data_IF_049110294177
#
_entry.id   IF_049110294177
#
_cell.length_a   1.000
_cell.length_b   1.000
_cell.length_c   1.000
_cell.angle_alpha   90.00
_cell.angle_beta   90.00
_cell.angle_gamma   90.00
#
_symmetry.space_group_name_H-M   'P 1'
#
loop_
_entity.id
_entity.type
_entity.pdbx_description
1 polymer ?
#
# COMPACT_ATOMS: atom_id res chain seq x y z
N UNK A 1 3.85 -14.01 1.74
CA UNK A 1 4.53 -14.60 3.06
C UNK A 1 4.70 -16.00 3.49
N UNK A 2 5.47 -16.99 3.81
CA UNK A 2 5.45 -17.64 5.07
C UNK A 2 6.15 -17.72 6.03
N UNK A 3 5.24 -17.94 6.85
CA UNK A 3 6.05 -17.38 8.96
C UNK A 3 6.55 -19.02 9.11
N UNK A 4 7.58 -18.83 9.68
CA UNK A 4 8.36 -20.28 10.29
C UNK A 4 8.29 -20.04 12.04
N UNK A 5 8.33 -20.40 12.50
CA UNK A 5 8.78 -19.80 14.06
C UNK A 5 9.75 -21.00 14.74
N UNK A 6 11.02 -20.75 14.75
CA UNK A 6 11.90 -21.13 15.80
C UNK A 6 12.14 -20.63 17.17
N UNK A 7 11.61 -19.81 17.67
CA UNK A 7 12.09 -19.58 18.88
C UNK A 7 10.18 -18.89 19.56
N UNK A 8 10.53 -18.47 20.90
CA UNK A 8 9.60 -17.43 21.25
C UNK A 8 9.46 -15.91 20.96
N UNK A 9 9.04 -14.97 21.87
CA UNK A 9 9.12 -13.77 22.15
C UNK A 9 10.39 -13.26 22.44
N UNK A 10 11.33 -12.35 21.83
CA UNK A 10 12.25 -11.56 22.59
C UNK A 10 11.92 -10.55 23.54
N UNK A 11 10.45 -9.88 23.23
CA UNK A 11 9.69 -8.41 23.28
C UNK A 11 8.40 -8.81 23.80
N UNK A 12 7.73 -8.50 24.01
CA UNK A 12 6.24 -7.77 24.15
C UNK A 12 6.05 -7.37 22.92
N UNK A 13 6.46 -6.70 22.13
CA UNK A 13 6.15 -6.29 20.87
C UNK A 13 6.21 -7.00 20.01
N UNK A 14 6.59 -8.08 20.05
CA UNK A 14 7.11 -9.54 19.13
C UNK A 14 5.70 -10.02 18.98
N UNK A 15 4.46 -9.75 19.56
CA UNK A 15 3.25 -10.12 19.61
C UNK A 15 2.61 -9.45 18.61
N UNK A 16 2.89 -7.99 18.61
CA UNK A 16 2.56 -7.25 17.37
C UNK A 16 2.91 -7.32 16.48
N UNK A 17 3.97 -7.37 15.96
CA UNK A 17 4.98 -7.70 15.09
C UNK A 17 4.41 -9.16 14.21
N UNK A 18 4.06 -10.19 14.81
CA UNK A 18 3.38 -11.52 14.20
C UNK A 18 1.84 -10.91 13.76
N UNK A 19 0.97 -10.33 14.81
CA UNK A 19 -0.21 -10.41 14.47
C UNK A 19 -0.14 -9.09 12.85
N UNK A 20 0.91 -8.00 12.62
CA UNK A 20 1.81 -7.91 11.52
C UNK A 20 1.75 -8.46 10.26
N UNK A 21 2.87 -9.61 10.50
CA UNK A 21 3.41 -10.27 9.72
C UNK A 21 1.75 -11.03 8.97
N UNK A 22 1.46 -11.93 10.01
CA UNK A 22 0.28 -12.88 9.65
C UNK A 22 -0.87 -12.28 9.09
N UNK A 23 -1.53 -10.89 8.65
CA UNK A 23 -2.15 -10.10 8.02
C UNK A 23 -1.71 -10.30 6.76
N UNK A 24 -0.66 -10.20 6.22
CA UNK A 24 0.31 -10.09 5.14
C UNK A 24 -0.04 -11.24 4.40
N UNK A 25 -0.30 -12.52 4.67
CA UNK A 25 -1.32 -13.51 3.55
C UNK A 25 0.07 -14.30 3.00
N UNK A 26 0.03 -15.70 2.63
CA UNK A 26 0.98 -16.14 2.53
C UNK A 26 0.99 -15.90 0.65
N UNK A 27 1.79 -16.31 -0.23
CA UNK A 27 2.54 -15.86 -1.40
C UNK A 27 2.91 -14.47 -1.83
N UNK A 28 2.93 -14.08 -2.68
CA UNK A 28 3.81 -12.71 -3.24
C UNK A 28 2.79 -11.57 -3.36
N UNK A 29 1.53 -11.90 -3.18
CA UNK A 29 0.86 -10.84 -3.46
C UNK A 29 0.75 -9.21 -2.44
N UNK A 30 1.37 -9.41 -1.82
CA UNK A 30 1.41 -8.20 -0.93
C UNK A 30 3.29 -7.77 -0.65
N UNK A 31 3.82 -8.87 -0.32
CA UNK A 31 5.04 -8.58 0.09
C UNK A 31 6.08 -10.07 -0.53
N UNK A 32 5.41 -11.42 -0.47
CA UNK A 32 6.41 -12.55 -0.84
C UNK A 32 7.05 -12.78 0.42
N UNK A 33 8.37 -13.19 0.39
CA UNK A 33 9.63 -13.94 1.12
C UNK A 33 9.11 -14.93 2.59
N UNK A 34 9.79 -15.03 2.97
CA UNK A 34 9.89 -15.97 4.56
C UNK A 34 10.53 -15.06 5.87
N UNK A 35 9.38 -15.33 6.54
CA UNK A 35 9.84 -14.80 7.49
C UNK A 35 10.10 -15.61 8.75
N UNK A 36 11.59 -15.32 9.48
CA UNK A 36 11.84 -16.43 10.46
C UNK A 36 11.64 -15.65 12.32
N UNK A 37 10.38 -16.16 12.56
CA UNK A 37 9.96 -15.85 14.17
C UNK A 37 10.94 -16.59 15.32
N UNK A 38 11.39 -15.81 16.16
CA UNK A 38 12.66 -15.58 17.01
C UNK A 38 13.43 -16.52 16.99
N UNK A 39 14.45 -16.17 15.58
CA UNK A 39 16.25 -16.19 14.73
C UNK A 39 17.04 -16.05 15.89
N UNK A 40 17.25 -16.70 16.82
CA UNK A 40 18.93 -16.33 17.32
C UNK A 40 20.12 -16.53 16.44
N UNK A 41 20.78 -15.39 16.02
CA UNK A 41 22.13 -15.20 15.52
C UNK A 41 23.27 -15.37 16.26
N UNK A 42 24.14 -16.59 15.41
CA UNK A 42 25.34 -16.92 15.97
C UNK A 42 25.82 -15.67 16.71
N UNK A 43 26.78 -15.48 17.78
CA UNK A 43 27.52 -14.75 18.86
C UNK A 43 26.58 -13.68 19.15
N UNK A 44 25.57 -14.07 18.94
CA UNK A 44 24.04 -12.53 19.63
C UNK A 44 23.85 -13.14 20.78
N UNK A 45 23.61 -12.51 21.61
CA UNK A 45 23.32 -12.80 23.24
C UNK A 45 21.45 -13.71 23.09
N UNK A 46 20.93 -12.68 22.36
CA UNK A 46 19.49 -12.52 22.53
C UNK A 46 18.78 -13.08 21.50
N UNK A 47 17.80 -13.37 21.05
CA UNK A 47 16.97 -13.51 19.83
C UNK A 47 16.53 -12.56 19.10
N UNK A 48 16.53 -12.23 17.72
CA UNK A 48 15.65 -11.35 17.16
C UNK A 48 14.42 -11.52 16.94
N UNK A 49 13.10 -10.92 16.97
CA UNK A 49 11.61 -11.06 16.53
C UNK A 49 11.99 -11.63 15.13
N UNK A 50 12.07 -11.29 14.30
CA UNK A 50 12.33 -11.69 12.81
C UNK A 50 12.97 -11.45 12.14
N UNK A 51 13.49 -12.83 11.62
CA UNK A 51 14.42 -12.00 10.40
C UNK A 51 13.51 -12.70 8.66
N UNK A 52 13.63 -11.07 8.07
CA UNK A 52 12.78 -11.47 6.97
C UNK A 52 13.25 -11.67 5.80
N UNK A 53 13.29 -12.78 5.13
CA UNK A 53 14.12 -12.84 3.75
C UNK A 53 13.21 -12.77 2.45
N UNK A 54 13.31 -11.52 2.08
CA UNK A 54 12.50 -10.83 1.35
C UNK A 54 12.75 -11.15 0.00
N UNK A 55 12.37 -10.94 -1.70
CA UNK A 55 12.88 -11.51 -2.80
C UNK A 55 13.70 -10.67 -3.50
N UNK A 56 13.89 -8.97 -2.45
CA UNK A 56 14.73 -8.57 -2.97
C UNK A 56 15.73 -7.92 -1.79
N UNK A 57 15.27 -7.94 -0.63
CA UNK A 57 16.30 -7.93 0.63
C UNK A 57 16.14 -8.79 1.59
N UNK A 58 17.41 -8.90 2.95
CA UNK A 58 16.97 -9.57 4.17
C UNK A 58 16.68 -8.21 5.38
N UNK A 59 15.71 -8.37 5.98
CA UNK A 59 15.44 -7.35 6.84
C UNK A 59 15.29 -7.99 8.12
N UNK A 60 15.85 -7.50 8.87
CA UNK A 60 16.20 -8.11 10.77
C UNK A 60 15.48 -7.33 11.24
N UNK A 61 14.76 -7.60 12.14
CA UNK A 61 13.51 -6.84 13.08
C UNK A 61 13.75 -7.25 14.42
N UNK A 62 14.37 -6.43 15.35
CA UNK A 62 14.30 -6.64 16.57
C UNK A 62 13.27 -5.51 17.38
N UNK A 63 12.35 -5.95 18.38
CA UNK A 63 11.71 -5.58 19.47
C UNK A 63 12.24 -4.44 20.61
N UNK A 64 12.43 -3.51 20.84
CA UNK A 64 12.40 -2.74 21.86
C UNK A 64 10.96 -2.63 22.55
N UNK A 65 10.80 -2.86 23.76
CA UNK A 65 9.51 -2.48 24.88
C UNK A 65 10.21 -1.32 25.60
N UNK A 66 9.42 -0.47 25.24
CA UNK A 66 9.27 1.04 26.01
C UNK A 66 8.69 0.99 27.28
N UNK A 67 8.98 1.84 28.31
CA UNK A 67 8.41 1.37 30.01
C UNK A 67 6.73 1.71 29.77
N UNK A 68 6.13 2.51 28.95
CA UNK A 68 5.04 3.55 28.57
C UNK A 68 5.05 3.65 27.31
N UNK A 69 3.18 3.54 26.94
CA UNK A 69 3.50 4.10 25.31
C UNK A 69 3.86 5.24 25.23
N UNK A 70 4.27 6.27 24.40
CA UNK A 70 4.93 7.55 24.04
C UNK A 70 3.68 7.53 22.71
N UNK A 71 3.72 9.36 22.79
CA UNK A 71 2.76 10.11 21.57
C UNK A 71 3.78 10.34 20.75
N UNK A 72 5.25 10.61 21.09
CA UNK A 72 6.27 10.35 20.24
C UNK A 72 7.79 10.11 20.71
N UNK A 73 8.52 9.83 19.81
CA UNK A 73 9.67 8.58 20.36
C UNK A 73 10.69 9.58 19.12
N UNK A 74 11.84 10.18 19.90
CA UNK A 74 12.91 10.82 19.14
C UNK A 74 13.72 9.54 19.09
N UNK A 75 13.98 9.15 18.21
CA UNK A 75 15.04 8.12 17.37
C UNK A 75 16.29 7.82 16.76
N UNK A 76 16.90 8.97 17.33
CA UNK A 76 18.69 9.08 16.39
C UNK A 76 19.19 7.44 16.68
N UNK A 77 20.38 7.14 15.88
CA UNK A 77 21.17 5.87 15.84
C UNK A 77 22.06 6.26 16.46
N UNK A 78 22.09 7.30 17.02
CA UNK A 78 23.16 7.83 17.76
C UNK A 78 22.85 9.04 18.55
N UNK A 79 23.26 8.82 20.21
CA UNK A 79 23.03 9.44 21.37
C UNK A 79 21.65 8.95 22.05
N UNK A 80 21.01 9.58 23.19
CA UNK A 80 19.64 9.35 23.52
C UNK A 80 18.68 9.44 23.18
N UNK A 81 18.06 8.23 23.12
CA UNK A 81 16.55 8.31 22.57
C UNK A 81 15.94 8.92 23.39
N UNK A 82 14.36 9.68 23.35
CA UNK A 82 13.35 10.39 23.68
C UNK A 82 11.76 9.65 23.58
N UNK A 83 11.26 9.52 24.76
CA UNK A 83 9.88 9.64 24.85
C UNK A 83 9.14 10.73 25.41
N UNK A 84 8.25 11.10 24.40
CA UNK A 84 7.62 12.44 24.77
C UNK A 84 8.58 13.85 25.26
N UNK A 85 9.81 14.18 24.78
CA UNK A 85 10.57 14.85 24.94
C UNK A 85 11.47 14.86 26.46
N UNK A 86 10.67 13.54 27.22
CA UNK A 86 11.89 12.51 28.24
C UNK A 86 13.19 11.74 28.11
N UNK A 87 14.47 11.73 28.09
CA UNK A 87 15.30 11.03 28.15
C UNK A 87 15.26 9.71 28.27
N UNK A 88 15.30 8.53 27.32
CA UNK A 88 14.65 7.07 28.08
C UNK A 88 15.92 6.49 28.28
N UNK A 89 15.51 5.99 29.89
CA UNK A 89 16.58 5.19 30.53
C UNK A 89 16.24 3.89 30.66
N UNK A 90 17.02 3.27 30.06
CA UNK A 90 16.78 1.56 30.71
C UNK A 90 17.22 0.94 31.84
N UNK A 91 17.09 0.11 32.34
CA UNK A 91 17.57 -0.04 33.62
C UNK A 91 18.94 -0.58 33.62
N UNK A 92 19.82 -1.20 32.54
CA UNK A 92 21.02 -1.54 32.22
C UNK A 92 21.54 -0.17 31.56
N UNK A 93 20.81 1.24 32.28
CA UNK A 93 21.84 2.35 31.69
C UNK A 93 21.40 3.28 29.93
N UNK A 94 21.84 4.06 30.52
CA UNK A 94 21.58 5.08 29.02
C UNK A 94 22.06 4.48 27.92
N UNK A 95 22.45 3.49 27.66
CA UNK A 95 22.58 2.36 26.18
C UNK A 95 21.65 2.60 25.29
N UNK A 96 22.09 3.42 23.55
CA UNK A 96 21.14 3.48 23.19
C UNK A 96 20.33 2.35 22.17
N UNK A 97 19.02 2.01 22.57
CA UNK A 97 18.66 0.97 21.84
C UNK A 97 19.06 0.40 20.33
N UNK A 98 18.87 1.34 19.41
CA UNK A 98 19.66 0.62 17.88
C UNK A 98 21.19 0.09 18.01
N UNK A 99 21.60 0.25 18.83
CA UNK A 99 23.25 -0.58 18.79
C UNK A 99 23.01 -2.14 18.93
N UNK A 100 22.27 -2.24 19.73
CA UNK A 100 21.63 -3.74 20.02
C UNK A 100 21.03 -4.59 18.51
N UNK A 101 20.24 -3.35 18.28
CA UNK A 101 19.43 -3.58 16.95
C UNK A 101 20.57 -3.81 15.73
N UNK A 102 21.12 -2.92 15.48
CA UNK A 102 22.47 -3.12 14.34
C UNK A 102 23.54 -4.06 14.88
N UNK A 103 23.83 -4.47 16.33
CA UNK A 103 24.63 -5.80 16.38
C UNK A 103 24.33 -6.59 15.72
N UNK A 104 22.70 -7.21 16.25
CA UNK A 104 21.77 -8.18 15.79
C UNK A 104 21.82 -8.46 14.04
N UNK A 105 22.29 -7.38 13.40
CA UNK A 105 22.08 -6.98 11.57
C UNK A 105 23.10 -7.88 11.69
N UNK A 106 24.31 -7.34 12.47
CA UNK A 106 25.80 -7.50 12.01
C UNK A 106 26.09 -9.24 11.82
N UNK A 107 25.44 -9.53 12.80
CA UNK A 107 25.71 -11.00 13.70
C UNK A 107 24.62 -12.30 12.36
N UNK A 108 23.78 -11.44 11.84
CA UNK A 108 22.36 -12.21 10.41
C UNK A 108 23.63 -12.19 9.35
N UNK A 109 24.22 -10.64 8.87
CA UNK A 109 25.23 -10.98 7.66
C UNK A 109 26.21 -11.73 8.24
N UNK A 110 27.11 -11.66 9.43
CA UNK A 110 28.26 -12.45 9.45
C UNK A 110 28.01 -13.80 8.98
N UNK A 111 26.73 -14.64 9.46
CA UNK A 111 26.08 -15.89 9.41
C UNK A 111 26.24 -16.21 8.11
N UNK A 112 25.39 -15.45 7.33
CA UNK A 112 25.15 -15.44 5.93
C UNK A 112 26.38 -15.50 5.08
N UNK A 113 27.31 -14.40 5.35
CA UNK A 113 28.55 -14.42 4.66
C UNK A 113 29.31 -15.45 4.61
N UNK A 114 29.27 -16.00 6.42
CA UNK A 114 30.23 -17.63 6.57
C UNK A 114 29.91 -18.44 5.28
N UNK A 115 28.49 -18.38 5.27
CA UNK A 115 27.50 -19.69 4.52
C UNK A 115 28.25 -19.22 2.66
N UNK A 116 28.36 -18.03 2.50
CA UNK A 116 28.35 -17.82 0.87
C UNK A 116 27.41 -17.65 0.30
N UNK A 117 26.18 -17.00 0.83
CA UNK A 117 25.04 -16.64 -0.16
C UNK A 117 25.31 -15.64 -0.85
N UNK A 118 24.85 -15.08 -1.87
CA UNK A 118 25.28 -13.75 -2.74
C UNK A 118 24.33 -12.81 -1.75
N UNK A 119 24.94 -11.71 -1.67
CA UNK A 119 24.32 -10.78 -0.29
C UNK A 119 23.49 -10.16 -1.12
N UNK A 120 22.07 -10.28 -0.73
CA UNK A 120 20.93 -9.42 -1.22
C UNK A 120 21.47 -8.16 0.15
N UNK A 121 20.44 -6.71 -0.34
CA UNK A 121 20.66 -6.11 0.44
C UNK A 121 19.54 -5.89 1.95
N UNK A 122 21.19 -6.15 3.03
CA UNK A 122 20.73 -5.83 4.15
C UNK A 122 19.68 -4.88 5.04
N UNK A 123 18.40 -4.71 5.49
CA UNK A 123 18.20 -4.01 6.41
C UNK A 123 18.21 -4.11 7.93
N UNK A 124 17.67 -2.87 8.51
CA UNK A 124 16.84 -2.80 9.96
C UNK A 124 15.61 -2.78 10.39
N UNK A 125 14.58 -3.10 10.85
CA UNK A 125 13.72 -2.90 11.49
C UNK A 125 14.19 -2.80 12.71
N UNK A 126 13.45 -1.33 13.60
CA UNK A 126 13.70 -1.65 15.15
C UNK A 126 11.85 -0.92 15.03
N UNK A 127 10.99 -2.56 15.38
CA UNK A 127 9.55 -2.25 16.36
C UNK A 127 10.22 -1.99 17.90
N UNK A 128 8.95 -0.74 17.97
CA UNK A 128 8.57 -0.18 19.37
C UNK A 128 7.38 -0.37 19.49
N UNK A 129 7.46 -0.91 20.71
CA UNK A 129 5.47 -1.26 21.34
C UNK A 129 6.16 -0.23 23.45
N UNK A 130 4.96 -0.66 23.70
CA UNK A 130 3.68 -1.21 23.78
C UNK A 130 2.96 -0.19 22.29
N UNK A 131 3.16 0.84 22.76
CA UNK A 131 2.55 1.98 21.64
C UNK A 131 3.46 2.95 21.44
N UNK A 132 3.55 3.52 19.95
CA UNK A 132 4.09 5.16 19.82
C UNK A 132 3.49 5.58 18.43
N UNK A 133 2.85 6.78 18.66
CA UNK A 133 2.03 7.21 17.86
C UNK A 133 3.03 8.14 16.77
N UNK A 134 4.19 8.55 16.70
CA UNK A 134 4.70 9.14 15.85
C UNK A 134 6.39 8.67 16.27
N UNK A 135 7.24 8.38 15.39
CA UNK A 135 8.21 8.46 15.31
C UNK A 135 9.90 9.19 14.56
N UNK A 136 10.27 10.09 15.07
CA UNK A 136 11.12 11.03 14.71
C UNK A 136 12.58 10.57 14.88
N UNK A 137 12.69 9.73 13.32
CA UNK A 137 13.75 9.42 13.01
C UNK A 137 14.80 10.67 11.97
N UNK A 138 16.00 10.93 12.52
CA UNK A 138 16.68 11.79 11.67
C UNK A 138 17.05 11.77 9.98
N UNK A 139 16.71 12.21 9.32
CA UNK A 139 16.95 11.81 7.59
C UNK A 139 18.54 11.29 6.91
N UNK A 140 19.33 11.78 7.96
CA UNK A 140 21.10 10.66 7.80
C UNK A 140 20.81 9.54 8.01
N UNK A 141 19.76 9.20 9.35
CA UNK A 141 19.94 7.55 9.60
C UNK A 141 18.36 6.93 8.59
N UNK A 142 17.79 7.65 8.32
CA UNK A 142 17.01 6.74 6.95
C UNK A 142 17.89 6.02 5.99
N UNK A 143 18.64 6.68 5.22
CA UNK A 143 19.71 6.31 4.39
C UNK A 143 20.52 5.41 4.62
N UNK A 144 21.05 4.65 5.89
CA UNK A 144 21.88 3.86 6.65
C UNK A 144 20.69 2.63 6.50
N UNK A 145 19.60 1.77 5.96
CA UNK A 145 18.88 1.31 5.83
C UNK A 145 18.31 0.74 7.25
N UNK A 146 18.13 1.65 8.08
CA UNK A 146 17.09 1.64 9.07
C UNK A 146 15.87 2.23 9.20
N UNK A 147 14.78 1.49 9.68
CA UNK A 147 13.69 1.94 9.81
C UNK A 147 13.61 1.51 11.43
N UNK A 148 12.53 2.50 12.36
CA UNK A 148 12.05 2.72 13.61
C UNK A 148 11.11 2.87 13.37
N UNK A 149 10.18 2.21 14.02
CA UNK A 149 8.39 1.98 13.79
C UNK A 149 7.96 1.37 14.76
N UNK A 150 6.36 1.53 15.09
CA UNK A 150 5.58 0.94 16.03
C UNK A 150 5.26 -0.35 14.90
N UNK A 151 5.29 -1.86 15.08
CA UNK A 151 5.03 -2.57 13.77
C UNK A 151 3.84 -2.67 13.61
N UNK A 152 2.65 -1.79 13.11
CA UNK A 152 1.51 -2.58 12.59
C UNK A 152 1.99 -2.93 11.33
N UNK A 153 0.61 -3.64 10.73
CA UNK A 153 0.79 -3.71 9.48
C UNK A 153 1.26 -2.80 8.56
N UNK A 154 0.73 -1.92 8.13
CA UNK A 154 1.61 -1.24 7.27
C UNK A 154 2.76 -0.78 7.20
N UNK A 155 3.28 0.33 8.58
CA UNK A 155 4.46 0.32 9.15
C UNK A 155 5.30 -0.42 8.68
N UNK A 156 5.14 -1.50 9.48
CA UNK A 156 6.49 -2.82 8.55
C UNK A 156 6.32 -3.21 7.22
N UNK A 157 5.71 -2.75 6.53
CA UNK A 157 4.96 -3.36 5.27
C UNK A 157 5.78 -2.14 4.26
N UNK A 158 5.65 -1.14 4.99
CA UNK A 158 6.08 0.42 4.06
C UNK A 158 7.68 0.04 4.35
N UNK A 159 8.46 -0.03 5.74
CA UNK A 159 9.78 -0.11 5.59
C UNK A 159 10.12 -1.50 5.31
N UNK A 160 9.92 -2.50 5.09
CA UNK A 160 10.21 -3.82 3.91
C UNK A 160 9.88 -3.52 2.67
N UNK A 161 9.16 -2.52 2.15
CA UNK A 161 9.20 -2.41 0.70
C UNK A 161 9.96 -1.27 0.25
N UNK A 162 10.31 -0.29 1.15
CA UNK A 162 11.85 0.65 1.23
C UNK A 162 13.01 0.16 1.31
N UNK A 163 12.92 -0.96 2.71
CA UNK A 163 14.52 -1.64 2.55
C UNK A 163 14.83 -2.85 0.88
N UNK A 164 13.78 -2.87 0.67
CA UNK A 164 13.86 -3.78 -0.15
C UNK A 164 14.35 -3.54 -1.92
N UNK A 165 15.34 -2.78 -1.95
CA UNK A 165 16.15 -2.04 -2.74
C UNK A 165 17.11 -2.62 -3.73
N UNK A 166 16.91 -3.99 -3.56
CA UNK A 166 17.75 -4.62 -4.83
C UNK A 166 17.20 -4.54 -6.48
N UNK A 167 17.40 -4.85 -7.09
CA UNK A 167 17.18 -4.39 -8.55
C UNK A 167 16.58 -5.90 -9.29
N UNK A 168 16.58 -6.81 -9.30
CA UNK A 168 16.44 -8.01 -9.06
C UNK A 168 15.70 -8.68 -8.46
N UNK A 169 15.17 -10.45 -9.09
CA UNK A 169 14.62 -11.02 -7.52
C UNK A 169 15.50 -12.31 -6.95
N UNK A 170 15.54 -12.35 -6.08
CA UNK A 170 16.57 -12.77 -5.73
C UNK A 170 15.72 -14.98 -6.26
N UNK A 171 16.86 -15.57 -5.98
CA UNK A 171 16.45 -16.78 -7.17
C UNK A 171 15.74 -17.80 -5.86
N UNK A 172 14.76 -18.48 -5.90
CA UNK A 172 14.34 -19.63 -5.51
C UNK A 172 15.62 -20.84 -4.52
N UNK A 173 16.35 -20.56 -5.79
CA UNK A 173 17.85 -21.61 -5.48
C UNK A 173 18.91 -20.84 -4.51
N UNK A 174 19.05 -19.31 -4.14
CA UNK A 174 19.83 -18.46 -3.07
C UNK A 174 19.27 -18.55 -1.39
N UNK A 175 18.18 -17.78 -2.14
CA UNK A 175 17.10 -17.82 -1.02
C UNK A 175 16.99 -19.26 -0.04
N UNK A 176 17.22 -20.50 -1.10
CA UNK A 176 17.12 -21.49 -0.13
C UNK A 176 18.27 -21.95 0.87
N UNK A 177 19.50 -21.98 -0.30
CA UNK A 177 21.07 -21.31 0.63
C UNK A 177 21.01 -20.39 1.66
N UNK A 178 20.37 -19.17 2.13
CA UNK A 178 19.96 -18.39 3.08
C UNK A 178 19.41 -18.68 4.11
N UNK A 179 17.93 -19.13 3.83
CA UNK A 179 17.67 -20.48 4.94
C UNK A 179 18.11 -21.52 5.72
N UNK A 180 18.98 -21.83 4.75
CA UNK A 180 19.81 -23.30 5.13
C UNK A 180 20.75 -22.80 6.12
N UNK A 181 21.49 -21.52 5.82
CA UNK A 181 22.51 -20.96 6.29
C UNK A 181 22.13 -20.35 7.71
N UNK A 182 20.70 -19.98 8.13
CA UNK A 182 19.49 -19.74 8.88
C UNK A 182 19.65 -20.98 9.99
N UNK A 183 19.58 -22.35 9.20
CA UNK A 183 18.93 -23.34 9.95
C UNK A 183 18.04 -24.11 9.26
N UNK A 184 17.34 -23.27 8.47
CA UNK A 184 15.61 -23.45 8.00
C UNK A 184 16.01 -24.15 6.65
N UNK A 185 14.79 -25.29 6.42
CA UNK A 185 14.69 -26.07 5.44
C UNK A 185 13.57 -25.55 4.53
N UNK A 186 13.37 -25.27 3.11
CA UNK A 186 11.86 -25.10 2.77
C UNK A 186 12.01 -25.25 1.32
N UNK A 187 11.11 -26.05 0.72
CA UNK A 187 11.34 -26.42 -0.87
C UNK A 187 11.40 -25.34 -1.48
N UNK A 188 11.76 -25.64 -2.74
CA UNK A 188 11.74 -24.56 -4.10
C UNK A 188 10.93 -23.94 -4.65
N UNK A 189 9.83 -25.10 -4.69
CA UNK A 189 8.37 -24.41 -4.78
C UNK A 189 7.65 -23.49 -4.08
N UNK A 190 7.77 -23.71 -2.76
CA UNK A 190 7.24 -22.82 -1.81
C UNK A 190 8.44 -22.17 -1.99
N UNK A 191 9.23 -21.84 -2.11
CA UNK A 191 9.80 -20.17 -2.78
C UNK A 191 9.07 -19.83 -3.64
N UNK A 192 9.24 -20.72 -4.82
CA UNK A 192 9.01 -19.95 -5.74
C UNK A 192 7.17 -19.06 -5.60
N UNK A 193 6.39 -20.00 -5.21
CA UNK A 193 5.18 -19.59 -4.89
C UNK A 193 4.97 -18.11 -3.57
N UNK A 194 6.12 -18.25 -2.81
CA UNK A 194 6.42 -16.87 -1.97
C UNK A 194 7.19 -15.93 -2.61
N UNK A 195 7.21 -15.45 -4.23
CA UNK A 195 7.81 -14.45 -5.02
C UNK A 195 9.41 -14.83 -5.41
N UNK A 196 9.97 -15.76 -4.87
CA UNK A 196 11.51 -16.04 -5.51
C UNK A 196 11.72 -15.96 -6.62
N UNK A 197 12.19 -15.81 -7.55
CA UNK A 197 12.48 -16.09 -8.75
C UNK A 197 13.14 -18.05 -9.47
N UNK A 198 12.19 -18.63 -10.48
CA UNK A 198 12.25 -19.55 -10.73
C UNK A 198 12.89 -19.63 -11.87
N UNK A 199 13.97 -19.83 -11.86
CA UNK A 199 15.61 -19.50 -12.73
C UNK A 199 15.33 -20.45 -13.73
N UNK A 200 14.56 -20.48 -15.11
CA UNK A 200 14.71 -20.31 -16.57
C UNK A 200 13.81 -19.58 -17.52
N UNK A 201 13.89 -18.13 -16.95
CA UNK A 201 12.96 -17.17 -17.90
C UNK A 201 14.09 -16.37 -18.72
N UNK A 202 14.52 -15.92 -18.97
CA UNK A 202 14.71 -14.76 -20.32
C UNK A 202 14.91 -13.28 -19.66
N UNK A 203 15.57 -13.18 -19.03
CA UNK A 203 16.49 -11.74 -18.73
C UNK A 203 17.15 -11.36 -19.51
N UNK A 204 18.05 -12.46 -19.72
CA UNK A 204 19.11 -12.49 -20.49
C UNK A 204 19.02 -11.87 -22.15
N UNK A 205 17.63 -11.94 -22.40
CA UNK A 205 17.04 -11.28 -23.47
C UNK A 205 16.15 -9.85 -23.50
N UNK A 206 16.30 -9.20 -22.34
CA UNK A 206 15.95 -7.96 -21.95
C UNK A 206 17.16 -7.22 -21.70
N UNK A 207 18.37 -7.65 -21.32
CA UNK A 207 19.22 -6.80 -22.13
C UNK A 207 19.52 -6.32 -23.23
N UNK A 208 19.52 -4.73 -23.42
CA UNK A 208 19.63 -4.13 -24.56
C UNK A 208 21.38 -4.22 -25.05
N UNK A 209 21.79 -5.35 -25.42
CA UNK A 209 23.09 -5.42 -26.28
C UNK A 209 22.78 -4.89 -27.75
N UNK A 210 22.62 -3.67 -28.09
CA UNK A 210 23.22 -3.16 -29.10
C UNK A 210 24.85 -3.66 -29.28
N UNK A 211 24.86 -4.32 -30.84
CA UNK A 211 25.61 -4.82 -31.61
C UNK A 211 26.71 -5.70 -31.24
N UNK A 212 25.86 -7.08 -31.47
CA UNK A 212 26.69 -8.01 -32.27
C UNK A 212 25.83 -9.00 -33.38
N UNK A 213 26.48 -8.65 -34.99
CA UNK A 213 25.51 -8.93 -35.91
C UNK A 213 25.81 -10.82 -35.73
N UNK A 214 24.45 -11.79 -35.74
CA UNK A 214 24.28 -12.78 -35.85
C UNK A 214 24.78 -13.69 -36.85
N UNK A 215 25.32 -14.72 -36.60
CA UNK A 215 25.63 -15.74 -37.98
C UNK A 215 25.01 -16.09 -37.60
N UNK A 216 24.63 -16.83 -38.81
CA UNK A 216 23.59 -18.11 -39.12
C UNK A 216 24.74 -19.13 -39.43
N UNK A 217 24.60 -20.48 -39.24
CA UNK A 217 25.36 -21.82 -39.10
C UNK A 217 23.63 -23.09 -39.24
N UNK A 218 24.12 -23.87 -39.95
CA UNK A 218 23.14 -24.74 -40.83
C UNK A 218 22.37 -25.30 -39.61
N UNK A 219 21.00 -25.67 -39.95
CA UNK A 219 20.16 -26.82 -39.49
C UNK A 219 20.44 -28.35 -39.57
N UNK A 220 21.04 -28.94 -38.50
CA UNK A 220 21.30 -30.03 -38.12
C UNK A 220 19.83 -31.05 -38.13
N UNK A 221 19.54 -32.15 -38.76
CA UNK A 221 18.44 -32.87 -39.27
C UNK A 221 18.20 -33.71 -37.98
N UNK A 222 17.18 -34.20 -37.25
CA UNK A 222 17.08 -35.42 -36.43
C UNK A 222 15.11 -35.59 -36.92
N UNK A 223 14.82 -36.60 -37.68
CA UNK A 223 13.24 -37.10 -37.51
C UNK A 223 13.57 -38.31 -36.77
N UNK A 224 12.42 -38.06 -35.58
CA UNK A 224 11.80 -38.98 -35.15
C UNK A 224 10.45 -38.54 -35.11
N UNK A 225 10.00 -39.75 -35.53
CA UNK A 225 8.25 -39.59 -36.06
C UNK A 225 8.03 -39.93 -35.08
N UNK A 226 7.12 -40.13 -34.50
CA UNK A 226 5.82 -40.52 -33.34
C UNK A 226 4.13 -40.16 -33.91
N UNK A 227 3.61 -41.06 -34.17
CA UNK A 227 2.35 -41.53 -34.95
C UNK A 227 1.67 -40.43 -33.67
N UNK A 228 0.57 -39.85 -33.72
CA UNK A 228 -0.38 -39.24 -33.07
C UNK A 228 -1.65 -40.07 -33.20
N UNK A 229 -1.42 -40.82 -31.67
CA UNK A 229 -2.76 -41.94 -31.39
C UNK A 229 -4.02 -41.00 -31.40
N UNK A 230 -4.73 -41.38 -32.18
CA UNK A 230 -6.29 -40.58 -32.39
C UNK A 230 -7.28 -41.19 -31.01
N UNK A 231 -7.47 -40.42 -30.35
CA UNK A 231 -8.52 -40.75 -29.16
C UNK A 231 -9.99 -39.91 -29.45
N UNK A 232 -11.03 -40.87 -29.76
CA UNK A 232 -11.56 -40.37 -29.65
C UNK A 232 -12.57 -40.25 -28.32
N UNK A 233 -13.27 -38.67 -28.76
CA UNK A 233 -13.56 -38.14 -27.31
C UNK A 233 -15.02 -38.14 -27.73
N UNK A 234 -15.67 -38.96 -26.96
CA UNK A 234 -17.14 -38.88 -26.82
C UNK A 234 -18.07 -37.97 -26.56
N UNK A 235 -18.53 -37.23 -27.85
CA UNK A 235 -19.00 -36.46 -27.67
C UNK A 235 -20.56 -36.26 -26.98
N UNK A 236 -20.72 -36.65 -26.06
CA UNK A 236 -22.16 -36.98 -25.14
C UNK A 236 -22.16 -36.06 -23.77
N UNK A 237 -20.99 -35.65 -23.54
CA UNK A 237 -21.45 -34.58 -22.00
C UNK A 237 -21.75 -33.35 -22.71
N UNK A 238 -21.10 -32.59 -23.62
CA UNK A 238 -21.04 -31.06 -23.79
C UNK A 238 -22.66 -30.96 -23.86
N UNK A 239 -23.40 -31.73 -24.71
CA UNK A 239 -25.25 -31.21 -24.67
C UNK A 239 -25.81 -31.45 -23.50
N UNK A 240 -25.42 -31.60 -21.85
CA UNK A 240 -26.11 -31.62 -21.38
C UNK A 240 -25.41 -29.85 -19.90
N UNK A 241 -24.68 -29.96 -19.94
CA UNK A 241 -23.49 -28.70 -19.69
C UNK A 241 -24.46 -27.18 -20.77
N UNK A 242 -24.26 -27.79 -21.76
CA UNK A 242 -24.66 -26.65 -22.67
C UNK A 242 -26.55 -26.38 -22.33
N UNK A 243 -27.69 -27.27 -22.27
CA UNK A 243 -28.52 -27.40 -21.50
C UNK A 243 -28.73 -26.54 -20.18
N UNK A 244 -28.41 -26.85 -19.43
CA UNK A 244 -28.09 -26.76 -17.92
C UNK A 244 -27.73 -24.64 -18.13
N UNK A 245 -27.02 -24.41 -18.93
CA UNK A 245 -26.61 -22.99 -19.00
C UNK A 245 -27.58 -22.01 -19.99
N UNK A 246 -28.13 -22.92 -20.75
CA UNK A 246 -29.79 -22.25 -20.90
C UNK A 246 -31.17 -22.81 -20.26
N UNK A 247 -30.79 -22.93 -19.34
CA UNK A 247 -31.40 -22.96 -18.22
C UNK A 247 -31.70 -21.91 -17.10
N UNK A 248 -30.06 -21.72 -16.73
CA UNK A 248 -29.85 -20.48 -15.94
C UNK A 248 -29.95 -19.59 -16.28
N UNK A 249 -29.76 -19.08 -17.78
CA UNK A 249 -29.79 -18.00 -18.51
C UNK A 249 -31.29 -17.68 -18.47
N UNK A 250 -32.28 -18.26 -18.91
CA UNK A 250 -33.93 -18.42 -19.11
C UNK A 250 -34.40 -17.79 -17.55
N UNK A 251 -33.70 -18.88 -16.49
CA UNK A 251 -34.20 -18.61 -14.60
C UNK A 251 -33.68 -17.30 -14.88
N UNK A 252 -32.77 -16.62 -14.84
CA UNK A 252 -32.77 -15.36 -14.51
C UNK A 252 -33.19 -14.36 -15.51
N UNK A 253 -33.67 -14.65 -16.51
CA UNK A 253 -33.79 -13.60 -17.24
C UNK A 253 -35.76 -13.63 -16.60
N UNK A 254 -36.10 -14.03 -16.39
CA UNK A 254 -38.01 -14.16 -15.52
C UNK A 254 -37.51 -13.82 -14.11
N UNK A 255 -36.46 -13.97 -13.31
CA UNK A 255 -36.55 -13.16 -12.24
C UNK A 255 -36.62 -12.05 -12.14
N UNK A 256 -35.89 -11.65 -13.69
CA UNK A 256 -35.96 -9.66 -13.66
C UNK A 256 -37.12 -8.98 -14.11
N UNK A 257 -37.86 -10.02 -14.70
CA UNK A 257 -39.17 -9.38 -15.03
C UNK A 257 -39.97 -9.20 -14.32
N UNK A 258 -40.10 -9.39 -12.59
CA UNK A 258 -40.98 -9.38 -11.49
C UNK A 258 -40.44 -8.53 -10.84
N UNK A 259 -40.36 -7.41 -10.86
CA UNK A 259 -39.45 -6.12 -10.10
C UNK A 259 -39.45 -5.10 -10.56
N UNK A 260 -41.03 -4.76 -11.48
CA UNK A 260 -41.42 -3.21 -12.10
C UNK A 260 -42.55 -2.67 -11.14
N UNK A 261 -41.84 -1.82 -10.02
CA UNK A 261 -42.73 -0.61 -9.57
C UNK A 261 -41.83 -0.02 -8.56
N UNK A 262 -41.72 1.84 -8.73
CA UNK A 262 -41.52 2.48 -7.92
C UNK A 262 -39.83 2.79 -8.29
N UNK A 263 -39.07 2.91 -9.53
CA UNK A 263 -37.94 3.66 -9.59
C UNK A 263 -38.05 4.75 -10.22
N UNK A 264 -38.64 6.15 -9.83
CA UNK A 264 -38.37 7.33 -10.06
C UNK A 264 -37.21 7.59 -10.72
N UNK A 265 -36.95 7.93 -12.04
CA UNK A 265 -36.23 8.16 -12.75
C UNK A 265 -35.22 9.52 -11.90
N UNK A 266 -34.08 9.19 -12.01
CA UNK A 266 -33.04 9.95 -11.09
C UNK A 266 -32.58 11.09 -11.96
N UNK A 267 -32.51 12.16 -12.40
CA UNK A 267 -32.38 13.00 -13.79
C UNK A 267 -31.34 13.65 -13.21
N UNK A 268 -29.90 13.10 -13.88
CA UNK A 268 -28.67 13.51 -14.03
C UNK A 268 -28.68 14.93 -13.87
N UNK A 269 -27.71 15.82 -12.31
CA UNK A 269 -28.03 17.43 -12.81
C UNK A 269 -27.23 17.74 -13.59
N UNK A 270 -28.23 18.52 -14.37
CA UNK A 270 -27.29 19.80 -15.25
C UNK A 270 -26.24 20.59 -14.71
N UNK A 271 -24.99 20.77 -15.68
CA UNK A 271 -23.89 21.92 -14.94
C UNK A 271 -24.68 23.33 -14.86
N UNK A 272 -25.51 23.65 -13.88
CA UNK A 272 -25.60 25.26 -13.32
C UNK A 272 -24.23 25.89 -14.26
N UNK A 273 -24.13 27.33 -14.70
CA UNK A 273 -22.96 27.44 -15.59
C UNK A 273 -23.05 28.84 -14.73
N UNK A 274 -23.33 29.41 -13.67
CA UNK A 274 -23.15 30.54 -13.01
C UNK A 274 -22.05 30.09 -11.66
N UNK A 275 -20.87 31.05 -11.61
CA UNK A 275 -20.09 30.74 -10.92
C UNK A 275 -20.39 31.34 -9.05
N UNK A 276 -19.98 30.26 -8.42
CA UNK A 276 -20.37 30.59 -7.16
C UNK A 276 -19.34 31.33 -6.24
N UNK A 277 -19.32 32.70 -5.78
CA UNK A 277 -18.56 33.64 -4.96
C UNK A 277 -18.18 32.86 -4.10
N UNK A 278 -16.87 32.51 -3.59
CA UNK A 278 -17.02 32.25 -2.15
C UNK A 278 -15.25 33.27 -1.59
N UNK A 279 -15.18 33.53 -0.75
CA UNK A 279 -14.04 34.17 -0.50
C UNK A 279 -12.85 35.28 -1.35
N UNK A 280 -13.79 36.02 -2.68
CA UNK A 280 -13.02 36.56 -3.83
C UNK A 280 -12.42 35.48 -4.56
N UNK A 281 -13.08 33.82 -5.05
CA UNK A 281 -12.86 33.02 -5.57
C UNK A 281 -13.95 32.72 -6.39
N UNK A 282 -14.41 31.80 -7.24
CA UNK A 282 -15.36 32.08 -8.66
C UNK A 282 -15.39 30.57 -8.67
N UNK A 283 -16.36 29.56 -8.09
CA UNK A 283 -16.50 28.44 -8.35
C UNK A 283 -17.94 27.47 -9.27
N UNK A 284 -17.15 27.57 -10.57
CA UNK A 284 -18.24 27.21 -11.47
C UNK A 284 -18.20 26.17 -11.17
N UNK A 285 -19.68 24.96 -11.34
CA UNK A 285 -20.01 23.63 -11.21
C UNK A 285 -19.66 22.99 -12.50
N UNK A 286 -18.58 22.01 -12.63
CA UNK A 286 -18.25 21.08 -13.19
C UNK A 286 -18.97 19.61 -13.44
N UNK A 287 -20.18 19.26 -12.85
CA UNK A 287 -20.68 17.98 -12.80
C UNK A 287 -20.46 17.66 -10.97
N UNK A 288 -21.94 16.22 -10.86
CA UNK A 288 -21.24 15.75 -9.41
C UNK A 288 -21.44 14.17 -10.00
N UNK A 289 -21.10 13.47 -9.30
CA UNK A 289 -21.61 11.71 -8.90
C UNK A 289 -21.57 11.51 -7.60
N UNK A 290 -22.80 10.46 -6.98
CA UNK A 290 -22.47 10.01 -5.86
C UNK A 290 -22.79 8.52 -6.11
N UNK A 291 -22.19 7.95 -4.51
CA UNK A 291 -22.04 6.43 -4.70
C UNK A 291 -22.60 6.49 -3.15
N UNK A 292 -23.22 4.83 -2.64
CA UNK A 292 -23.53 4.20 -1.22
C UNK A 292 -21.90 3.71 -1.07
N UNK A 293 -21.05 3.36 -1.82
CA UNK A 293 -20.04 2.61 -1.31
C UNK A 293 -18.65 4.04 -1.71
N UNK A 294 -18.86 4.33 -0.72
CA UNK A 294 -17.44 5.22 -0.04
C UNK A 294 -15.99 4.85 -0.65
N UNK A 295 -15.75 3.58 -0.19
CA UNK A 295 -14.43 2.69 -0.05
C UNK A 295 -14.09 2.70 -1.69
N UNK A 296 -14.79 1.94 -2.72
CA UNK A 296 -14.64 1.96 -3.78
C UNK A 296 -14.29 2.76 -4.35
N UNK A 297 -14.58 4.24 -4.44
CA UNK A 297 -14.33 5.87 -4.62
C UNK A 297 -12.55 6.00 -3.87
N UNK A 298 -12.24 5.80 -3.35
CA UNK A 298 -11.35 6.16 -1.97
C UNK A 298 -9.67 5.32 -2.53
N UNK A 299 -8.67 6.02 -2.42
CA UNK A 299 -7.22 5.77 -2.19
C UNK A 299 -6.73 5.66 -0.64
N UNK A 300 -5.90 4.83 -0.82
CA UNK A 300 -4.80 4.84 0.52
C UNK A 300 -5.59 4.76 2.19
N UNK A 301 -5.18 5.42 2.62
CA UNK A 301 -5.30 5.29 4.00
C UNK A 301 -6.56 5.90 4.41
N UNK A 302 -7.36 7.06 3.87
CA UNK A 302 -8.93 6.71 3.27
C UNK A 302 -9.54 5.66 3.17
N UNK A 303 -9.47 4.97 2.22
CA UNK A 303 -9.78 3.60 1.70
C UNK A 303 -10.21 2.77 2.29
N UNK A 304 -9.30 2.60 3.19
CA UNK A 304 -8.46 1.41 4.01
C UNK A 304 -9.34 1.52 5.60
N UNK A 305 -9.83 2.85 6.06
CA UNK A 305 -10.60 3.25 6.65
C UNK A 305 -11.92 3.06 6.65
N UNK A 306 -12.65 3.62 5.21
CA UNK A 306 -13.27 3.33 4.92
C UNK A 306 -14.32 1.91 4.57
N UNK A 307 -13.29 1.22 4.07
CA UNK A 307 -13.01 -0.58 4.09
C UNK A 307 -12.93 -1.38 6.02
N UNK A 308 -12.39 -0.52 6.26
CA UNK A 308 -12.85 -1.67 7.70
C UNK A 308 -13.27 -0.75 8.87
N UNK A 309 -12.96 0.61 9.71
CA UNK A 309 -13.74 1.06 10.77
C UNK A 309 -15.34 1.69 10.23
N UNK A 310 -15.67 2.07 8.91
CA UNK A 310 -16.43 3.18 8.24
C UNK A 310 -16.98 2.75 7.47
N UNK A 311 -17.17 1.30 7.06
CA UNK A 311 -17.80 0.82 5.64
C UNK A 311 -19.40 0.46 5.98
N UNK A 312 -19.60 0.60 7.00
CA UNK A 312 -21.17 0.39 7.90
C UNK A 312 -21.57 1.76 7.87
N UNK A 313 -20.84 2.61 8.54
CA UNK A 313 -20.66 3.94 8.79
C UNK A 313 -21.13 5.45 7.72
N UNK A 314 -20.44 4.72 6.85
CA UNK A 314 -20.66 5.54 5.74
C UNK A 314 -21.73 5.91 4.70
N UNK A 315 -22.76 6.49 5.20
CA UNK A 315 -23.85 6.02 4.46
C UNK A 315 -24.12 6.73 2.96
N UNK A 316 -23.52 8.04 2.47
CA UNK A 316 -23.13 8.30 1.36
C UNK A 316 -21.83 9.15 0.73
N UNK A 317 -21.68 9.12 -0.36
CA UNK A 317 -20.21 10.00 -0.44
C UNK A 317 -21.03 10.82 -2.16
N UNK A 318 -20.26 12.06 -1.99
CA UNK A 318 -20.81 13.25 -2.67
C UNK A 318 -19.65 13.69 -3.55
N UNK A 319 -19.30 13.22 -4.54
CA UNK A 319 -18.21 14.05 -5.50
C UNK A 319 -18.63 14.85 -6.91
N UNK A 320 -18.05 15.97 -6.24
CA UNK A 320 -18.11 17.30 -6.87
C UNK A 320 -17.45 17.92 -7.64
N UNK A 321 -17.16 18.44 -8.80
CA UNK A 321 -15.94 19.06 -9.81
C UNK A 321 -16.56 20.27 -9.32
N UNK A 322 -15.07 21.21 -9.35
CA UNK A 322 -15.55 22.97 -9.97
C UNK A 322 -14.51 23.18 -10.60
N UNK A 323 -14.26 24.31 -11.62
CA UNK A 323 -13.13 25.37 -11.86
C UNK A 323 -13.75 26.44 -10.99
N UNK A 324 -12.45 26.30 -10.24
CA UNK A 324 -12.00 27.62 -9.33
C UNK A 324 -11.19 28.96 -10.57
N UNK A 325 -11.68 29.92 -10.34
CA UNK A 325 -11.31 31.06 -11.08
C UNK A 325 -10.67 32.37 -9.59
N UNK A 326 -9.20 32.26 -9.85
CA UNK A 326 -8.89 33.34 -8.67
C UNK A 326 -8.50 34.67 -9.60
N UNK A 327 -8.45 35.92 -8.57
CA UNK A 327 -8.49 37.10 -8.99
C UNK A 327 -7.64 37.55 -10.18
N UNK A 328 -6.10 36.84 -10.52
CA UNK A 328 -5.85 36.49 -11.25
C UNK A 328 -5.74 36.07 -12.96
N UNK A 329 -6.75 35.84 -12.84
CA UNK A 329 -7.32 34.89 -14.07
C UNK A 329 -7.33 33.22 -14.14
N UNK A 330 -6.23 32.86 -13.03
CA UNK A 330 -5.42 31.55 -12.94
C UNK A 330 -6.79 30.41 -12.73
N UNK A 331 -7.11 29.45 -13.68
CA UNK A 331 -8.04 28.53 -13.20
C UNK A 331 -7.45 26.86 -12.77
N UNK A 332 -8.38 26.89 -11.34
CA UNK A 332 -8.24 25.62 -10.86
C UNK A 332 -9.05 24.43 -11.37
N UNK A 333 -8.80 22.90 -11.16
CA UNK A 333 -9.83 22.48 -11.11
C UNK A 333 -9.92 21.68 -9.46
N UNK A 334 -10.94 21.57 -9.05
CA UNK A 334 -11.39 20.96 -7.25
C UNK A 334 -12.32 19.95 -7.56
N UNK A 335 -11.36 18.84 -6.65
CA UNK A 335 -12.73 17.81 -6.31
C UNK A 335 -12.92 18.44 -5.11
N UNK A 336 -14.31 18.03 -4.76
CA UNK A 336 -14.79 18.14 -3.25
C UNK A 336 -15.43 17.05 -3.44
N UNK A 337 -15.21 16.23 -1.79
CA UNK A 337 -16.15 14.82 -2.01
C UNK A 337 -16.49 14.80 -0.25
N UNK A 338 -17.50 14.70 -0.16
CA UNK A 338 -18.86 15.01 1.05
C UNK A 338 -19.00 13.49 1.44
N UNK A 339 -18.50 13.27 2.57
CA UNK A 339 -18.71 11.58 3.06
C UNK A 339 -19.59 12.03 3.92
N UNK A 340 -20.98 11.52 3.99
CA UNK A 340 -22.23 11.45 5.64
C UNK A 340 -21.21 10.47 6.31
N UNK A 341 -21.97 10.49 7.31
CA UNK A 341 -21.77 9.22 8.14
C UNK A 341 -22.88 9.53 8.52
N UNK A 342 -23.20 7.91 9.08
CA UNK A 342 -24.25 7.59 10.24
C UNK A 342 -24.05 7.87 11.85
N UNK A 343 -22.90 8.26 12.12
CA UNK A 343 -22.04 8.60 13.23
C UNK A 343 -21.28 10.13 12.87
N UNK A 344 -21.30 10.89 14.03
CA UNK A 344 -20.54 12.02 14.10
C UNK A 344 -18.54 11.81 14.45
N UNK A 345 -18.90 10.38 15.31
CA UNK A 345 -17.35 9.71 15.99
C UNK A 345 -16.37 9.34 14.46
N UNK A 346 -16.94 8.58 13.40
CA UNK A 346 -16.68 8.32 12.30
C UNK A 346 -16.11 9.63 11.05
N UNK A 347 -17.04 10.07 11.44
CA UNK A 347 -16.47 11.52 10.52
C UNK A 347 -15.19 12.24 11.11
N UNK A 348 -14.84 12.34 12.69
CA UNK A 348 -14.03 13.31 12.98
C UNK A 348 -12.59 12.34 12.80
N UNK A 349 -12.84 11.03 13.17
CA UNK A 349 -11.98 9.99 12.91
C UNK A 349 -11.58 9.89 11.19
N UNK A 350 -12.56 9.70 10.61
CA UNK A 350 -11.94 9.78 8.76
C UNK A 350 -11.20 11.21 8.72
N UNK A 351 -11.75 12.45 8.99
CA UNK A 351 -10.70 13.74 8.81
C UNK A 351 -9.21 13.57 9.55
N UNK A 352 -9.40 13.14 10.57
CA UNK A 352 -7.94 12.81 11.18
C UNK A 352 -7.22 11.63 10.67
N UNK A 353 -7.47 10.91 9.85
CA UNK A 353 -7.21 10.00 8.87
C UNK A 353 -6.41 10.61 7.98
N UNK A 354 -7.52 11.39 6.80
CA UNK A 354 -7.43 12.19 6.00
C UNK A 354 -6.57 13.64 5.82
N UNK A 355 -6.34 14.19 6.97
CA UNK A 355 -5.29 14.85 7.04
C UNK A 355 -3.80 14.35 7.26
N UNK A 356 -3.48 13.11 7.55
CA UNK A 356 -2.14 12.78 7.68
C UNK A 356 -1.69 13.04 6.44
N UNK A 357 -0.30 13.45 6.10
CA UNK A 357 -0.03 13.68 4.75
C UNK A 357 0.58 12.12 4.49
N UNK A 358 0.22 11.83 3.10
CA UNK A 358 0.17 10.46 2.25
C UNK A 358 -1.34 9.91 2.49
N UNK A 359 -2.00 10.31 3.60
CA UNK A 359 -3.11 9.36 3.59
C UNK A 359 -3.80 9.29 2.34
N UNK A 360 -3.83 9.42 1.27
CA UNK A 360 -5.14 9.14 0.22
C UNK A 360 -5.78 10.29 0.22
N UNK A 361 -7.11 9.61 -0.26
CA UNK A 361 -8.36 10.74 -0.26
C UNK A 361 -9.09 9.94 -0.89
N UNK A 362 -10.23 10.51 -2.11
CA UNK A 362 -11.24 10.36 -3.14
C UNK A 362 -10.72 10.61 -4.26
N UNK A 363 -11.26 9.76 -5.29
CA UNK A 363 -11.14 9.63 -6.93
C UNK A 363 -11.84 10.31 -7.21
N UNK A 364 -11.16 11.40 -8.23
CA UNK A 364 -12.05 12.12 -9.52
C UNK A 364 -12.52 11.00 -10.35
N UNK A 365 -13.51 10.80 -10.82
CA UNK A 365 -14.61 10.47 -11.60
C UNK A 365 -14.04 10.22 -12.57
N UNK A 366 -12.91 11.01 -13.20
CA UNK A 366 -12.00 10.32 -14.55
C UNK A 366 -11.49 9.18 -14.23
N UNK A 367 -11.34 8.21 -13.01
CA UNK A 367 -10.93 7.06 -12.80
C UNK A 367 -11.71 5.83 -13.06
N UNK A 368 -12.98 6.37 -13.28
CA UNK A 368 -14.41 5.82 -13.67
C UNK A 368 -14.71 5.71 -14.98
N UNK A 369 -13.50 6.81 -16.04
CA UNK A 369 -14.06 7.01 -17.38
C UNK A 369 -14.71 7.83 -17.54
N UNK A 370 -15.15 8.80 -16.71
CA UNK A 370 -16.20 9.89 -17.01
C UNK A 370 -15.26 11.55 -16.64
N UNK A 371 -15.07 11.89 -18.19
CA UNK A 371 -14.12 12.81 -19.15
C UNK A 371 -14.33 13.79 -18.02
N UNK A 372 -13.52 14.84 -17.79
CA UNK A 372 -13.79 16.39 -17.17
C UNK A 372 -14.75 17.20 -18.36
N UNK A 373 -15.64 18.07 -18.46
CA UNK A 373 -16.47 18.86 -19.49
C UNK A 373 -15.77 19.81 -19.42
N UNK A 374 -15.73 19.65 -21.02
CA UNK A 374 -14.98 20.48 -22.06
C UNK A 374 -13.90 19.79 -22.44
N UNK A 375 -12.46 20.70 -22.57
CA UNK A 375 -11.20 20.69 -23.38
C UNK A 375 -9.91 20.40 -22.07
N UNK A 376 -10.39 19.95 -20.80
CA UNK A 376 -9.07 20.16 -20.08
C UNK A 376 -9.29 18.64 -19.41
N UNK A 377 -8.09 17.82 -18.76
CA UNK A 377 -7.81 17.21 -18.89
C UNK A 377 -7.17 16.91 -17.10
N UNK A 378 -7.37 17.59 -16.02
CA UNK A 378 -6.64 17.51 -14.83
C UNK A 378 -6.57 16.56 -14.24
N UNK A 379 -4.89 16.46 -13.90
CA UNK A 379 -4.50 15.66 -13.10
C UNK A 379 -4.28 15.86 -11.83
N UNK A 380 -5.16 14.70 -10.36
CA UNK A 380 -5.24 15.37 -9.02
C UNK A 380 -3.91 14.78 -8.31
N UNK A 381 -2.50 14.40 -9.02
CA UNK A 381 -1.56 14.54 -8.68
C UNK A 381 -0.68 15.51 -7.97
N UNK A 382 -0.47 15.68 -7.04
CA UNK A 382 0.27 17.21 -6.00
C UNK A 382 -0.47 18.23 -5.87
N UNK A 383 -1.87 17.76 -5.56
CA UNK A 383 -3.17 18.39 -5.54
C UNK A 383 -2.34 19.29 -4.06
N UNK A 384 -3.03 20.21 -4.17
CA UNK A 384 -3.18 21.36 -2.71
C UNK A 384 -4.61 20.55 -1.81
N UNK A 385 -4.02 20.37 -1.26
CA UNK A 385 -5.49 20.08 0.11
C UNK A 385 -5.68 20.23 1.03
N UNK A 386 -7.30 20.61 1.22
CA UNK A 386 -8.22 20.93 2.61
C UNK A 386 -9.28 20.16 3.05
N UNK A 387 -9.31 20.09 4.26
CA UNK A 387 -10.44 19.38 4.50
C UNK A 387 -11.38 20.22 5.91
N UNK A 388 -12.57 19.55 6.27
CA UNK A 388 -13.47 20.56 7.00
C UNK A 388 -14.53 19.29 7.29
N UNK A 389 -14.99 19.16 8.65
CA UNK A 389 -16.28 18.58 8.96
C UNK A 389 -17.26 19.86 9.45
N UNK A 390 -18.87 19.08 8.92
CA UNK A 390 -20.17 19.45 9.09
C UNK A 390 -20.99 18.73 9.48
N UNK A 391 -21.63 18.83 11.27
CA UNK A 391 -22.12 17.81 11.14
C UNK A 391 -21.40 16.14 11.46
N UNK A 392 -22.38 15.19 10.99
CA UNK A 392 -21.57 13.91 10.70
C UNK A 392 -21.19 13.96 9.43
N UNK A 393 -20.32 14.86 8.52
CA UNK A 393 -20.24 14.83 7.17
C UNK A 393 -18.96 14.96 7.01
N UNK A 394 -17.98 14.39 6.57
CA UNK A 394 -16.50 15.04 6.29
C UNK A 394 -16.41 15.39 4.84
N UNK A 395 -15.41 16.71 4.58
CA UNK A 395 -15.24 17.12 3.10
C UNK A 395 -13.87 17.26 3.28
N UNK A 396 -13.67 16.38 1.98
CA UNK A 396 -11.92 16.91 1.36
C UNK A 396 -11.89 17.31 0.13
N UNK A 397 -11.03 18.07 0.00
CA UNK A 397 -10.98 18.84 -1.03
C UNK A 397 -9.30 18.66 -1.58
N UNK A 398 -9.46 18.52 -2.74
CA UNK A 398 -7.97 18.16 -4.12
C UNK A 398 -8.35 19.85 -4.58
N UNK A 399 -7.28 20.86 -4.83
CA UNK A 399 -7.27 21.65 -5.89
C UNK A 399 -6.24 21.57 -6.77
N UNK A 400 -5.68 21.60 -7.68
CA UNK A 400 -4.70 21.40 -8.83
C UNK A 400 -5.12 22.52 -10.15
N UNK A 401 -4.52 23.15 -10.25
CA UNK A 401 -4.08 23.84 -11.47
C UNK A 401 -4.03 23.53 -13.15
N UNK A 402 -4.96 24.28 -13.71
CA UNK A 402 -5.16 23.88 -14.94
C UNK A 402 -4.41 24.27 -16.01
N UNK A 403 -3.66 24.11 -16.77
CA UNK A 403 -2.75 23.79 -17.91
C UNK A 403 -1.11 24.32 -17.18
N UNK A 404 -1.08 24.24 -16.01
CA UNK A 404 0.24 23.99 -15.43
C UNK A 404 0.34 23.20 -14.69
N UNK A 405 1.80 22.61 -14.20
CA UNK A 405 2.12 21.78 -12.77
C UNK A 405 1.40 22.23 -11.41
N UNK A 406 1.28 21.49 -10.22
CA UNK A 406 0.94 21.80 -9.48
C UNK A 406 1.55 21.06 -8.12
N UNK A 407 1.55 21.91 -6.86
CA UNK A 407 2.21 21.74 -5.72
C UNK A 407 1.42 21.79 -4.83
N UNK A 408 1.53 20.65 -3.96
CA UNK A 408 0.34 21.13 -2.67
C UNK A 408 0.66 21.87 -1.82
N UNK A 409 2.22 22.30 -1.92
CA UNK A 409 2.17 23.71 -1.01
C UNK A 409 1.90 24.85 -1.66
N UNK A 410 1.57 24.99 -2.96
CA UNK A 410 1.18 26.51 -3.57
C UNK A 410 0.38 27.16 -2.98
N UNK A 411 0.85 28.39 -2.30
CA UNK A 411 -0.13 29.51 -1.57
C UNK A 411 -2.05 29.74 -1.95
N UNK A 412 -1.40 29.57 -3.23
CA UNK A 412 -3.09 29.90 -4.11
C UNK A 412 -3.83 28.79 -4.77
N UNK A 413 -3.56 27.50 -4.30
CA UNK A 413 -4.14 26.27 -4.25
C UNK A 413 -4.73 26.07 -3.25
N UNK A 414 -3.98 25.88 -1.82
CA UNK A 414 -4.42 25.98 -0.98
C UNK A 414 -5.26 26.98 -0.18
N UNK A 415 -5.17 28.11 -0.75
CA UNK A 415 -6.42 29.42 -0.76
C UNK A 415 -7.76 28.57 -0.52
N UNK A 416 -7.58 28.30 -2.31
CA UNK A 416 -8.88 27.94 -3.72
C UNK A 416 -9.50 26.66 -2.82
N UNK A 417 -8.54 25.69 -1.99
CA UNK A 417 -8.85 24.41 -1.37
C UNK A 417 -9.74 24.57 -0.48
N UNK A 418 -9.29 25.54 0.28
CA UNK A 418 -9.91 26.18 2.10
C UNK A 418 -10.99 26.56 2.00
N UNK A 419 -11.04 27.80 0.48
CA UNK A 419 -12.43 28.20 0.29
C UNK A 419 -13.69 27.32 -0.38
N UNK A 420 -13.25 26.15 -0.92
CA UNK A 420 -14.34 25.45 -1.39
C UNK A 420 -15.02 24.78 -0.48
N UNK A 421 -14.26 24.11 1.15
CA UNK A 421 -15.12 23.57 2.05
C UNK A 421 -16.42 24.34 1.94
N UNK A 422 -16.54 25.51 2.21
CA UNK A 422 -18.02 26.84 2.19
C UNK A 422 -18.93 26.31 1.35
N UNK A 423 -18.53 25.21 -0.16
CA UNK A 423 -19.44 24.83 -0.54
C UNK A 423 -19.99 23.96 -0.29
N UNK A 424 -21.65 23.95 -0.78
CA UNK A 424 -22.25 22.49 -0.98
C UNK A 424 -22.42 21.85 -2.02
N UNK A 425 -21.84 20.29 -1.57
CA UNK A 425 -22.19 19.85 -2.67
C UNK A 425 -23.50 18.90 -2.86
N UNK A 426 -24.01 18.90 -4.20
CA UNK A 426 -25.50 19.18 -4.44
C UNK A 426 -26.65 18.70 -3.35
N UNK A 427 -28.11 18.76 -3.12
CA UNK A 427 -29.01 17.96 -3.00
C UNK A 427 -29.46 16.85 -3.58
#
# INVERSE_FOLDING_TARGET
>A
MRTLRLGGTASAVGDDLRAALASWGRGDGIAGGVALLGYQPPDHPDPVEAVLLLPRAVVVVVGIDLPDPAMRLEAPLAGQWKTDGWPLVRPDGPVNPAVDALAATSAVSDALDAARAEPLPMGTVVAVGPYVGQVAQPSADLVRGVRILHPEPRSLLAAARELSTHTRTCPATDARRMLSALGVQVDHADLVAEGFGDVVTREVAAASTTFIPKVDLPTGRSEAAAEPRQRSVRWLPIAAVLLLAVLLVTGIAVAISSADDDVRGARAPQPSGTAIPVGGVGFTARGSAEAPDCAAHAYGDVQAYLTTAAGSGCAKLIRARYEASGKNGAKAAVLLSVLRFTNSTTGAELKAVADRPGAGGVRDQLAEGVAWPGTAAPTFTSAAYASGREGNSVKLVQAVWLGKASTPEDPALQDIATKALQLHAGS
#
